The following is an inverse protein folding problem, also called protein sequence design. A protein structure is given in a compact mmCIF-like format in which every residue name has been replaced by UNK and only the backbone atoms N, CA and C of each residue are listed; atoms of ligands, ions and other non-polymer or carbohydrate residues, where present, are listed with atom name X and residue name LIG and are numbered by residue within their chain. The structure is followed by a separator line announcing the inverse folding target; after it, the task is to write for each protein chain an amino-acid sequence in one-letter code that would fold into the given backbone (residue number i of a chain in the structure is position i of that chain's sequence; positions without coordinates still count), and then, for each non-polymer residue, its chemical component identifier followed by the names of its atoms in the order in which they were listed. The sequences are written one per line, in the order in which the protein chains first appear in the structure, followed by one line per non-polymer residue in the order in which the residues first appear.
data_IF_683093829562
#
_entry.id   IF_683093829562
#
_cell.length_a   1.000
_cell.length_b   1.000
_cell.length_c   1.000
_cell.angle_alpha   90.00
_cell.angle_beta   90.00
_cell.angle_gamma   90.00
#
_symmetry.space_group_name_H-M   'P 1'
#
loop_
_entity.id
_entity.type
_entity.pdbx_description
1 polymer ?
#
# COMPACT_ATOMS: atom_id res chain seq x y z
N UNK A 1 7.33 15.52 4.10
CA UNK A 1 6.95 14.45 4.38
C UNK A 1 6.81 13.32 4.86
N UNK A 2 7.36 12.30 3.67
CA UNK A 2 7.36 11.32 3.92
C UNK A 2 8.94 10.48 5.07
N UNK A 3 9.64 11.06 5.20
CA UNK A 3 11.13 11.35 5.99
C UNK A 3 10.38 11.66 7.41
N UNK A 4 9.52 12.50 7.46
CA UNK A 4 8.96 12.71 9.29
C UNK A 4 7.94 11.44 9.72
N UNK A 5 6.96 11.05 8.63
CA UNK A 5 6.41 9.86 8.88
C UNK A 5 7.83 8.95 9.39
N UNK A 6 8.24 8.23 8.49
CA UNK A 6 9.18 7.33 8.34
C UNK A 6 9.66 7.12 10.24
N UNK A 7 10.21 8.15 10.55
CA UNK A 7 10.91 8.49 11.61
C UNK A 7 9.99 8.80 12.90
N UNK A 8 8.97 9.24 12.83
CA UNK A 8 7.73 9.01 13.99
C UNK A 8 7.14 7.35 14.00
N UNK A 9 7.50 6.57 12.96
CA UNK A 9 6.49 5.24 13.16
C UNK A 9 8.16 4.63 14.25
N UNK A 10 9.03 5.11 14.78
CA UNK A 10 10.33 4.49 15.31
C UNK A 10 10.18 3.56 15.52
N UNK A 11 10.29 1.75 14.69
CA UNK A 11 9.65 0.76 15.67
C UNK A 11 11.43 -0.16 16.43
N UNK A 12 11.11 -0.53 16.96
CA UNK A 12 12.72 -0.97 18.02
C UNK A 12 13.10 -2.34 17.12
N UNK A 13 12.02 -3.32 16.08
CA UNK A 13 12.77 -4.03 14.97
C UNK A 13 12.06 -4.44 14.66
N UNK A 14 11.13 -3.40 13.91
CA UNK A 14 10.66 -3.48 12.07
C UNK A 14 10.70 -3.26 11.24
N UNK A 15 11.04 -4.31 10.02
CA UNK A 15 11.81 -3.36 8.97
C UNK A 15 10.53 -2.71 8.32
N UNK A 16 10.98 -1.48 7.95
CA UNK A 16 9.32 -0.75 7.25
C UNK A 16 9.85 -0.87 5.95
N UNK A 17 8.78 -1.03 4.93
CA UNK A 17 8.94 -1.30 3.61
C UNK A 17 7.78 0.07 3.19
N UNK A 18 8.36 0.63 2.22
CA UNK A 18 7.57 1.48 1.36
C UNK A 18 7.62 1.24 0.29
N UNK A 19 6.51 1.31 -0.62
CA UNK A 19 6.02 0.90 -1.59
C UNK A 19 5.96 2.37 -2.27
N UNK A 20 6.33 2.25 -3.48
CA UNK A 20 6.65 3.70 -4.16
C UNK A 20 6.34 3.73 -5.78
N UNK A 21 5.04 4.47 -6.48
CA UNK A 21 5.22 4.16 -7.59
C UNK A 21 6.33 4.45 -8.18
N UNK A 22 7.31 3.16 -9.71
CA UNK A 22 8.41 3.30 -10.36
C UNK A 22 7.78 4.10 -11.44
N UNK A 23 7.37 5.41 -11.43
CA UNK A 23 7.05 6.32 -12.14
C UNK A 23 7.57 7.99 -12.35
N UNK A 24 7.82 8.95 -13.25
CA UNK A 24 8.05 10.01 -12.90
C UNK A 24 8.96 10.47 -11.57
N UNK A 25 8.19 11.22 -10.80
CA UNK A 25 8.88 11.74 -9.64
C UNK A 25 9.26 10.47 -8.57
N UNK A 26 8.66 9.42 -8.50
CA UNK A 26 8.91 8.28 -7.65
C UNK A 26 10.10 7.70 -7.90
N UNK A 27 10.62 7.41 -9.18
CA UNK A 27 12.08 7.23 -9.57
C UNK A 27 13.18 7.45 -9.12
N UNK A 28 13.52 8.77 -8.62
CA UNK A 28 14.05 10.16 -8.10
C UNK A 28 14.01 9.42 -6.42
N UNK A 29 12.64 9.85 -6.09
CA UNK A 29 12.71 9.08 -4.62
C UNK A 29 12.84 7.92 -4.23
N UNK A 30 12.68 6.41 -5.23
CA UNK A 30 13.42 5.57 -4.74
C UNK A 30 14.83 5.26 -4.44
N UNK A 31 15.43 5.77 -5.67
CA UNK A 31 17.06 6.32 -4.85
C UNK A 31 17.58 7.27 -4.15
N UNK A 32 16.92 8.18 -3.85
CA UNK A 32 17.06 9.22 -2.76
C UNK A 32 17.14 8.50 -1.46
N UNK A 33 15.49 7.40 -1.13
CA UNK A 33 15.30 6.81 0.17
C UNK A 33 16.14 5.91 -0.13
N UNK A 34 16.68 4.76 -1.03
CA UNK A 34 18.11 3.72 -0.93
C UNK A 34 19.15 4.11 -0.54
N UNK A 35 19.40 5.77 -0.70
CA UNK A 35 20.58 6.18 0.16
C UNK A 35 20.66 6.39 1.85
N UNK A 36 19.06 6.11 2.60
CA UNK A 36 19.00 6.51 3.77
C UNK A 36 19.01 5.33 4.60
N UNK A 37 19.67 4.16 4.71
CA UNK A 37 20.29 3.30 5.30
C UNK A 37 19.43 1.89 5.57
N UNK A 38 20.10 1.57 5.88
CA UNK A 38 19.88 -0.74 6.49
C UNK A 38 18.26 -0.87 6.50
N UNK A 39 17.81 0.00 7.75
CA UNK A 39 16.82 -0.08 8.12
C UNK A 39 15.17 0.07 6.89
N UNK A 40 15.12 0.74 6.31
CA UNK A 40 14.61 1.02 5.31
C UNK A 40 14.28 0.13 4.15
N UNK A 41 13.23 -0.68 3.43
CA UNK A 41 13.41 -0.93 2.55
C UNK A 41 12.40 -0.41 1.51
N UNK A 42 12.64 0.26 0.20
CA UNK A 42 12.21 0.61 -0.53
C UNK A 42 11.90 -0.17 -1.94
N UNK A 43 10.14 -0.43 -2.32
CA UNK A 43 9.97 -1.09 -2.96
C UNK A 43 9.09 -0.24 -4.45
N UNK A 44 9.97 -0.28 -5.59
CA UNK A 44 9.20 0.22 -6.57
C UNK A 44 8.31 -0.75 -7.41
N UNK A 45 7.32 0.07 -7.26
CA UNK A 45 5.54 -0.63 -8.11
C UNK A 45 5.70 -0.35 -9.56
N UNK A 46 5.45 -1.42 -10.20
CA UNK A 46 4.75 -0.76 -11.20
C UNK A 46 3.06 -0.94 -11.17
N UNK A 47 2.05 0.49 -11.57
CA UNK A 47 0.82 0.11 -11.35
C UNK A 47 0.00 -0.87 -12.49
N UNK A 48 -0.66 -1.66 -11.70
CA UNK A 48 -1.25 -2.34 -12.83
C UNK A 48 -2.90 -1.85 -13.33
N UNK A 49 -3.50 -2.04 -14.32
CA UNK A 49 -4.81 -1.69 -14.41
C UNK A 49 -4.79 -0.39 -14.36
N UNK A 50 -6.04 0.40 -15.07
CA UNK A 50 -6.68 1.52 -14.00
C UNK A 50 -6.56 2.06 -12.92
N UNK A 51 -7.04 2.46 -12.81
CA UNK A 51 -7.53 3.17 -11.50
C UNK A 51 -8.85 2.89 -10.89
N UNK A 52 -9.47 2.67 -11.40
CA UNK A 52 -11.12 1.90 -11.33
C UNK A 52 -10.59 0.60 -10.91
N UNK A 53 -10.29 0.12 -12.02
CA UNK A 53 -10.24 -1.57 -11.82
C UNK A 53 -9.23 -1.99 -10.83
N UNK A 54 -8.13 -1.14 -10.24
CA UNK A 54 -7.42 -1.73 -9.40
C UNK A 54 -7.75 -1.44 -7.89
N UNK A 55 -8.87 -0.54 -7.66
CA UNK A 55 -9.78 -0.16 -6.78
C UNK A 55 -10.67 -1.48 -6.51
N UNK A 56 -11.38 -1.87 -7.56
CA UNK A 56 -12.68 -2.32 -7.95
C UNK A 56 -11.80 -3.74 -7.21
N UNK A 57 -10.58 -4.09 -7.61
CA UNK A 57 -10.48 -5.44 -7.27
C UNK A 57 -9.66 -5.94 -5.52
N UNK A 58 -10.25 -4.90 -5.25
CA UNK A 58 -9.75 -4.81 -3.29
C UNK A 58 -10.67 -4.66 -2.21
N UNK A 59 -11.70 -3.81 -3.05
CA UNK A 59 -13.40 -4.21 -2.38
C UNK A 59 -13.64 -4.86 -1.52
N UNK A 60 -13.52 -6.05 -2.40
CA UNK A 60 -13.55 -7.89 -1.20
C UNK A 60 -12.89 -7.96 -0.23
N UNK A 61 -11.78 -7.14 0.01
CA UNK A 61 -10.84 -6.89 1.21
C UNK A 61 -11.48 -5.79 2.27
N UNK A 62 -12.40 -5.11 1.82
CA UNK A 62 -13.20 -4.18 2.84
C UNK A 62 -15.09 -4.74 3.12
N UNK A 63 -15.46 -5.17 2.49
CA UNK A 63 -16.47 -6.25 2.53
C UNK A 63 -16.56 -7.20 3.65
N UNK A 64 -15.02 -7.87 3.49
CA UNK A 64 -15.00 -8.99 4.31
C UNK A 64 -14.28 -8.43 6.02
N UNK A 65 -14.17 -7.24 5.94
CA UNK A 65 -13.82 -7.06 7.31
C UNK A 65 -12.23 -6.58 7.50
N UNK A 66 -11.15 -7.52 6.31
CA UNK A 66 -10.18 -7.57 6.23
C UNK A 66 -9.09 -6.22 6.28
N UNK A 67 -9.92 -4.90 6.24
CA UNK A 67 -9.18 -4.01 6.21
C UNK A 67 -9.79 -2.81 7.14
N UNK A 68 -9.17 -2.24 8.23
CA UNK A 68 -9.41 -1.61 9.11
C UNK A 68 -9.22 -0.13 9.12
N UNK A 69 -10.08 0.71 9.02
CA UNK A 69 -9.57 2.19 8.73
C UNK A 69 -9.89 2.52 10.09
N UNK A 70 -9.16 3.78 10.73
CA UNK A 70 -9.48 5.03 12.16
C UNK A 70 -10.85 5.26 11.33
N UNK A 71 -11.61 5.24 12.25
CA UNK A 71 -12.46 6.63 12.45
C UNK A 71 -12.37 8.18 12.36
N UNK A 72 -11.09 8.36 12.88
CA UNK A 72 -10.64 9.95 12.75
C UNK A 72 -10.25 10.12 11.60
N UNK A 73 -10.01 9.36 10.64
CA UNK A 73 -9.62 9.92 9.32
C UNK A 73 -10.40 9.97 7.99
N UNK A 74 -11.37 10.98 8.30
CA UNK A 74 -12.47 11.85 7.16
C UNK A 74 -12.00 12.02 6.23
N UNK A 75 -10.82 12.41 5.50
CA UNK A 75 -10.09 12.41 4.39
C UNK A 75 -9.86 11.27 3.81
N UNK A 76 -9.76 9.80 4.42
CA UNK A 76 -9.51 8.49 3.58
C UNK A 76 -10.69 8.40 3.50
N UNK A 77 -12.05 8.11 4.41
CA UNK A 77 -13.15 7.76 4.30
C UNK A 77 -13.79 8.41 2.89
N UNK A 78 -13.67 9.65 3.13
CA UNK A 78 -14.16 10.65 2.30
C UNK A 78 -13.83 10.04 0.94
N UNK A 79 -12.69 9.92 0.63
CA UNK A 79 -11.90 9.57 -0.99
C UNK A 79 -12.45 8.30 -1.24
N UNK A 80 -12.47 7.20 -0.47
CA UNK A 80 -12.73 5.74 -0.58
C UNK A 80 -14.02 5.88 -1.09
N UNK A 81 -15.30 6.36 -0.31
CA UNK A 81 -16.52 6.19 -0.46
C UNK A 81 -16.72 6.97 -1.62
N UNK A 82 -16.83 8.20 -2.32
CA UNK A 82 -17.07 9.11 -3.57
C UNK A 82 -16.33 8.73 -4.67
N UNK A 83 -14.94 8.04 -4.36
CA UNK A 83 -14.28 7.71 -6.00
C UNK A 83 -15.57 6.97 -6.58
N UNK A 84 -15.48 7.03 -8.01
CA UNK A 84 -14.19 7.09 -9.09
C UNK A 84 -14.98 9.38 -9.45
N UNK A 85 -15.56 9.84 -8.52
CA UNK A 85 -16.48 10.96 -8.77
C UNK A 85 -15.53 12.34 -8.37
N UNK A 86 -14.64 12.08 -7.70
CA UNK A 86 -13.81 12.94 -6.96
C UNK A 86 -12.51 13.20 -7.77
N UNK A 87 -12.12 14.91 -7.33
CA UNK A 87 -10.81 15.20 -8.00
C UNK A 87 -9.75 14.84 -7.68
N UNK A 88 -9.49 14.39 -6.09
CA UNK A 88 -8.65 13.92 -5.54
C UNK A 88 -8.61 11.95 -5.34
N UNK A 89 -7.51 11.23 -5.80
CA UNK A 89 -7.65 10.00 -6.12
C UNK A 89 -6.34 9.64 -5.27
N UNK A 90 -5.15 10.27 -4.99
CA UNK A 90 -3.88 9.81 -4.32
C UNK A 90 -4.23 9.11 -3.09
N UNK A 91 -5.03 9.19 -2.74
CA UNK A 91 -5.10 8.27 -1.13
C UNK A 91 -6.10 6.38 -1.89
N UNK A 92 -6.90 6.82 -2.28
CA UNK A 92 -7.58 5.47 -3.13
C UNK A 92 -6.51 4.56 -4.18
N UNK A 93 -5.90 5.98 -4.48
CA UNK A 93 -4.82 4.97 -5.68
C UNK A 93 -3.83 4.36 -4.43
N UNK A 94 -2.95 5.00 -3.40
CA UNK A 94 -2.00 4.13 -2.34
C UNK A 94 -2.58 2.85 -1.67
N UNK A 95 -3.97 2.91 -1.37
CA UNK A 95 -4.52 1.82 -0.36
C UNK A 95 -4.98 0.87 -1.61
N UNK A 96 -5.05 0.96 -2.88
CA UNK A 96 -5.22 0.15 -3.62
C UNK A 96 -3.85 -0.92 -4.34
N UNK A 97 -3.10 -0.23 -4.47
CA UNK A 97 -1.52 -0.23 -4.40
C UNK A 97 -1.32 -1.36 -3.52
N UNK A 98 -1.11 -0.66 -2.57
CA UNK A 98 -1.05 -1.85 -1.07
C UNK A 98 -1.65 -2.76 -0.86
N UNK A 99 -2.76 -2.51 -1.03
CA UNK A 99 -3.92 -3.76 -0.72
C UNK A 99 -3.54 -4.66 -1.92
N UNK A 100 -3.33 -4.70 -2.96
CA UNK A 100 -2.96 -5.33 -4.05
C UNK A 100 -1.78 -5.96 -4.32
N UNK A 101 -0.80 -5.42 -3.65
CA UNK A 101 0.51 -5.76 -3.46
C UNK A 101 0.20 -6.57 -1.93
N UNK A 102 -0.42 -6.92 -0.95
CA UNK A 102 -0.24 -7.59 -0.16
C UNK A 102 -1.05 -8.99 -0.55
N UNK A 103 -2.01 -8.54 -1.09
CA UNK A 103 -2.52 -10.12 -2.02
C UNK A 103 -2.28 -10.82 -2.70
N UNK A 104 -1.09 -10.18 -3.75
CA UNK A 104 -0.46 -11.30 -3.98
C UNK A 104 0.61 -11.38 -3.48
N UNK A 105 1.31 -11.19 -2.10
CA UNK A 105 2.17 -11.70 -1.41
C UNK A 105 1.38 -12.77 -0.50
N UNK A 106 0.64 -13.07 0.12
CA UNK A 106 0.30 -13.69 0.51
C UNK A 106 -0.83 -15.10 -0.47
N UNK A 107 -0.57 -15.25 -2.05
CA UNK A 107 -1.16 -15.90 -2.79
C UNK A 107 0.36 -16.17 -2.76
N UNK A 108 1.70 -15.79 -2.67
CA UNK A 108 2.62 -16.61 -3.43
C UNK A 108 3.73 -17.44 -1.60
N UNK A 109 2.62 -17.55 -1.04
CA UNK A 109 3.07 -18.69 0.13
C UNK A 109 1.81 -18.88 0.20
N UNK A 110 1.06 -19.89 -0.71
CA UNK A 110 -0.01 -21.02 -0.56
C UNK A 110 0.12 -21.58 0.94
N UNK A 111 -0.54 -21.78 1.68
CA UNK A 111 -0.82 -22.39 2.94
C UNK A 111 -0.05 -24.12 2.63
N UNK A 112 0.89 -24.17 3.20
CA UNK A 112 1.03 -25.79 2.91
C UNK A 112 0.16 -26.47 3.84
N UNK A 113 -0.77 -27.06 3.47
CA UNK A 113 -1.75 -28.05 3.90
C UNK A 113 -0.74 -29.25 3.99
N UNK A 114 -0.33 -29.62 5.59
CA UNK A 114 0.52 -30.29 5.81
C UNK A 114 -0.35 -31.88 6.45
N UNK A 115 -1.10 -32.52 5.47
CA UNK A 115 -1.60 -33.64 5.77
C UNK A 115 -0.98 -34.24 6.67
N UNK A 116 -0.89 -34.32 8.28
CA UNK A 116 -0.58 -35.46 9.32
C UNK A 116 -1.37 -36.51 8.99
N UNK A 117 -0.49 -37.49 8.22
CA UNK A 117 -1.23 -39.56 8.54
C UNK A 117 -0.04 -39.71 9.27
#
# INVERSE_FOLDING_TARGET
MTEKLAREYQPKFILIFILIEDKASGQQLIQDIGFLGDNIRVIGIKPRFDKVTRFASVVPLFQSASVLISKQSSIILKELLNFFHIKNDDIVDSVSQFLNFMKDKSFKYPARIRTLI
#
